data_IF_854493938170
#
_entry.id   IF_854493938170
#
_cell.length_a   1.000
_cell.length_b   1.000
_cell.length_c   1.000
_cell.angle_alpha   90.00
_cell.angle_beta   90.00
_cell.angle_gamma   90.00
#
_symmetry.space_group_name_H-M   'P 1'
#
loop_
_entity.id
_entity.type
_entity.pdbx_description
1 polymer ?
#
# COMPACT_ATOMS: atom_id res chain seq x y z
N UNK A 1 -6.71 31.46 -17.46
CA UNK A 1 -5.63 31.84 -16.43
C UNK A 1 -6.85 31.93 -15.30
N UNK A 2 -7.43 31.62 -14.30
CA UNK A 2 -8.07 31.24 -13.08
C UNK A 2 -7.67 31.87 -12.15
N UNK A 3 -7.57 33.06 -12.16
CA UNK A 3 -7.50 34.38 -10.50
C UNK A 3 -8.60 33.34 -9.31
N UNK A 4 -7.66 32.61 -8.49
CA UNK A 4 -8.69 31.91 -7.51
C UNK A 4 -8.34 32.83 -6.47
N UNK A 5 -9.46 34.29 -6.45
CA UNK A 5 -9.84 34.85 -5.19
C UNK A 5 -9.69 33.99 -4.20
N UNK A 6 -10.25 32.48 -4.20
CA UNK A 6 -10.26 31.86 -2.68
C UNK A 6 -9.27 31.10 -2.04
N UNK A 7 -8.00 31.45 -2.88
CA UNK A 7 -6.69 30.95 -2.17
C UNK A 7 -6.06 31.52 -1.67
N UNK A 8 -6.36 32.93 -1.41
CA UNK A 8 -5.62 34.56 -1.01
C UNK A 8 -5.24 34.57 0.72
N UNK A 9 -5.81 33.36 1.39
CA UNK A 9 -5.66 33.12 2.57
C UNK A 9 -5.38 31.87 3.10
N UNK A 10 -5.13 31.04 2.33
CA UNK A 10 -4.67 29.67 3.15
C UNK A 10 -3.46 29.66 3.69
N UNK A 11 -3.54 28.87 4.68
CA UNK A 11 -1.93 29.10 5.45
C UNK A 11 -1.25 27.78 5.74
N UNK A 12 -2.11 27.10 5.06
CA UNK A 12 -1.20 25.22 5.28
C UNK A 12 -2.14 24.84 3.99
N UNK A 13 -1.57 23.79 4.12
CA UNK A 13 -2.01 22.71 3.12
C UNK A 13 -1.25 21.60 3.12
N UNK A 14 -2.24 20.10 3.68
CA UNK A 14 -1.82 18.99 4.24
C UNK A 14 -2.01 17.89 2.75
N UNK A 15 -0.77 17.29 2.92
CA UNK A 15 -1.55 15.87 1.53
C UNK A 15 -1.00 14.40 2.17
N UNK A 16 -2.21 13.79 1.40
CA UNK A 16 -1.61 12.40 1.67
C UNK A 16 -0.88 12.38 0.82
N UNK A 17 0.02 11.14 0.52
CA UNK A 17 1.08 11.16 -0.37
C UNK A 17 0.29 10.02 -1.64
N UNK A 18 -0.50 8.82 -1.17
CA UNK A 18 -0.78 7.88 -1.85
C UNK A 18 -2.16 8.57 -2.95
N UNK A 19 -1.65 7.81 -4.06
CA UNK A 19 -2.63 8.80 -5.13
C UNK A 19 -3.02 10.39 -5.35
N UNK A 20 -2.22 10.79 -4.54
CA UNK A 20 -1.99 12.31 -4.35
C UNK A 20 -1.02 12.98 -5.25
N UNK A 21 0.38 12.72 -4.59
CA UNK A 21 1.72 13.29 -4.72
C UNK A 21 2.57 11.61 -5.27
N UNK A 22 2.09 10.43 -5.13
CA UNK A 22 3.27 8.94 -5.70
C UNK A 22 2.06 7.89 -5.48
N UNK A 23 1.73 7.44 -6.96
CA UNK A 23 1.54 6.06 -7.25
C UNK A 23 2.32 5.21 -7.51
N UNK A 24 2.79 3.87 -6.96
CA UNK A 24 3.35 2.77 -7.59
C UNK A 24 3.14 3.12 -9.40
N UNK A 25 3.90 2.55 -10.09
CA UNK A 25 4.07 2.33 -11.41
C UNK A 25 3.23 0.94 -11.61
N UNK A 26 3.19 0.11 -10.87
CA UNK A 26 2.63 -1.76 -11.17
C UNK A 26 2.11 -1.95 -10.14
N UNK A 27 0.64 -2.82 -10.15
CA UNK A 27 0.10 -3.30 -9.11
C UNK A 27 0.52 -4.20 -8.35
N UNK A 28 0.32 -4.08 -7.13
CA UNK A 28 0.96 -5.22 -6.24
C UNK A 28 1.32 -6.64 -6.29
N UNK A 29 0.36 -7.31 -7.35
CA UNK A 29 0.20 -8.30 -7.63
C UNK A 29 1.84 -8.62 -8.87
N UNK A 30 2.08 -7.50 -9.57
CA UNK A 30 2.71 -7.62 -10.53
C UNK A 30 4.31 -7.94 -9.95
N UNK A 31 3.72 -6.58 -8.80
CA UNK A 31 5.47 -6.35 -8.11
C UNK A 31 5.60 -7.93 -7.11
N UNK A 32 4.74 -8.51 -6.47
CA UNK A 32 4.86 -9.59 -5.62
C UNK A 32 4.98 -10.60 -6.76
N UNK A 33 4.48 -10.80 -7.85
CA UNK A 33 5.23 -11.70 -8.62
C UNK A 33 6.41 -11.75 -9.40
N UNK A 34 6.85 -11.10 -9.46
CA UNK A 34 8.69 -10.67 -9.58
C UNK A 34 9.39 -11.52 -9.38
N UNK A 35 9.68 -11.89 -8.02
CA UNK A 35 10.70 -12.55 -6.97
C UNK A 35 10.14 -13.58 -7.20
N UNK A 36 8.94 -14.16 -7.35
CA UNK A 36 8.69 -15.42 -7.29
C UNK A 36 8.98 -15.94 -8.53
N UNK A 37 8.93 -15.14 -9.51
CA UNK A 37 9.43 -15.75 -10.76
C UNK A 37 10.55 -16.39 -10.89
N UNK A 38 11.49 -15.25 -10.47
CA UNK A 38 13.14 -15.45 -10.08
C UNK A 38 13.45 -16.52 -9.32
N UNK A 39 12.58 -17.35 -8.35
CA UNK A 39 12.35 -18.01 -7.49
C UNK A 39 11.94 -19.44 -7.92
N UNK A 40 12.06 -19.42 -9.47
CA UNK A 40 10.83 -20.73 -10.20
C UNK A 40 9.61 -20.88 -10.37
N UNK A 41 8.82 -19.90 -9.57
CA UNK A 41 7.55 -19.98 -9.87
C UNK A 41 6.96 -19.63 -11.28
N UNK A 42 7.05 -19.84 -12.36
CA UNK A 42 7.02 -19.13 -13.46
C UNK A 42 5.23 -19.00 -14.28
N UNK A 43 4.67 -19.28 -13.31
CA UNK A 43 3.19 -19.49 -13.76
C UNK A 43 1.95 -18.91 -12.87
N UNK A 44 2.56 -17.89 -11.70
CA UNK A 44 1.75 -17.86 -10.57
C UNK A 44 0.81 -16.44 -11.20
N UNK A 45 -0.48 -16.88 -11.79
CA UNK A 45 -1.70 -15.69 -12.09
C UNK A 45 -1.77 -14.14 -11.26
N UNK A 46 -1.83 -13.82 -11.40
CA UNK A 46 -1.70 -12.54 -11.01
C UNK A 46 -3.22 -12.34 -10.24
N UNK A 47 -4.04 -12.70 -10.29
CA UNK A 47 -5.44 -12.87 -9.61
C UNK A 47 -5.39 -13.57 -8.45
N UNK A 48 -4.56 -14.77 -8.84
CA UNK A 48 -4.31 -15.28 -6.97
C UNK A 48 -3.46 -14.57 -5.96
N UNK A 49 -2.61 -14.06 -6.51
CA UNK A 49 -1.95 -12.90 -5.57
C UNK A 49 -2.36 -11.27 -5.07
N UNK A 50 -3.26 -11.06 -5.82
CA UNK A 50 -4.19 -10.02 -5.77
C UNK A 50 -4.91 -10.37 -4.43
N UNK A 51 -5.80 -11.66 -4.20
CA UNK A 51 -6.51 -12.06 -3.50
C UNK A 51 -6.00 -12.41 -2.42
N UNK A 52 -4.74 -13.56 -2.72
CA UNK A 52 -3.46 -13.64 -1.41
C UNK A 52 -3.81 -12.54 -0.65
N UNK A 53 -3.07 -11.29 -1.05
CA UNK A 53 -2.58 -10.46 -0.42
C UNK A 53 -4.14 -9.39 0.25
N UNK A 54 -4.95 -9.42 -0.44
CA UNK A 54 -6.45 -8.63 -0.16
C UNK A 54 -6.84 -9.29 1.33
N UNK A 55 -6.77 -10.86 1.55
CA UNK A 55 -7.29 -11.68 1.97
C UNK A 55 -6.03 -11.56 3.70
N UNK A 56 -4.79 -12.05 3.92
CA UNK A 56 -3.70 -11.66 4.60
C UNK A 56 -3.88 -10.30 5.15
N UNK A 57 -3.82 -9.09 4.04
CA UNK A 57 -3.89 -8.32 4.61
C UNK A 57 -5.13 -7.70 5.47
N UNK A 58 -6.17 -7.84 5.33
CA UNK A 58 -7.42 -7.94 5.85
C UNK A 58 -7.51 -8.73 7.34
N UNK A 59 -6.87 -9.87 7.17
CA UNK A 59 -6.78 -10.62 8.58
C UNK A 59 -5.41 -9.69 9.51
N UNK A 60 -4.22 -9.61 9.25
CA UNK A 60 -3.46 -8.85 10.28
C UNK A 60 -3.93 -7.79 10.27
N UNK A 61 -4.40 -6.48 9.42
CA UNK A 61 -5.07 -5.07 9.64
C UNK A 61 -6.41 -5.20 10.65
N UNK A 62 -7.05 -6.62 10.96
CA UNK A 62 -8.07 -6.48 12.05
C UNK A 62 -7.78 -7.28 13.24
N UNK A 63 -6.72 -7.83 13.29
CA UNK A 63 -5.61 -8.21 14.28
C UNK A 63 -4.89 -7.69 15.02
N UNK A 64 -4.31 -6.63 14.36
CA UNK A 64 -3.43 -5.82 14.59
C UNK A 64 -3.42 -4.35 13.87
N UNK A 65 -4.46 -3.64 13.97
CA UNK A 65 -4.36 -2.21 13.45
C UNK A 65 -3.22 -1.05 13.77
N UNK A 66 -3.11 -0.34 12.77
CA UNK A 66 -1.86 0.80 13.28
C UNK A 66 -0.66 0.06 12.67
N UNK A 67 -0.19 -0.86 12.07
CA UNK A 67 0.74 -2.01 12.06
C UNK A 67 1.77 -2.25 13.54
N UNK A 68 0.22 -3.18 14.54
CA UNK A 68 0.28 -3.86 15.37
C UNK A 68 1.28 -2.65 16.38
N UNK A 69 0.94 -1.63 16.50
CA UNK A 69 1.51 -0.76 17.35
C UNK A 69 1.46 -1.09 18.82
N UNK A 70 0.12 -0.99 19.30
CA UNK A 70 -0.65 -1.29 20.09
C UNK A 70 -0.17 -2.65 20.81
N UNK A 71 -0.15 -3.34 20.03
CA UNK A 71 0.38 -5.27 20.39
C UNK A 71 2.17 -5.17 20.51
N UNK A 72 2.73 -4.17 20.54
CA UNK A 72 4.46 -3.94 20.61
C UNK A 72 5.07 -4.21 19.07
N UNK A 73 4.10 -4.35 18.21
CA UNK A 73 5.10 -4.66 17.03
C UNK A 73 5.64 -3.54 16.26
N UNK A 74 6.37 -3.65 15.55
CA UNK A 74 7.26 -2.40 14.35
C UNK A 74 6.41 -2.86 13.12
N UNK A 75 6.69 -1.89 12.29
CA UNK A 75 5.78 -1.71 10.67
C UNK A 75 6.76 -3.14 9.79
N UNK A 76 8.17 -3.35 10.60
CA UNK A 76 8.40 -3.98 9.34
C UNK A 76 7.67 -5.49 10.29
N UNK A 77 7.65 -5.85 11.43
CA UNK A 77 7.05 -7.01 11.91
C UNK A 77 5.57 -7.75 10.76
N UNK A 78 4.95 -6.26 11.40
CA UNK A 78 3.56 -6.63 10.45
C UNK A 78 3.63 -6.78 9.39
N UNK A 79 4.26 -6.25 8.56
CA UNK A 79 4.49 -6.98 7.14
C UNK A 79 4.89 -8.32 7.01
N UNK A 80 6.00 -8.79 8.02
CA UNK A 80 6.14 -10.32 7.78
C UNK A 80 5.66 -10.76 7.94
N UNK A 81 4.31 -10.74 8.57
CA UNK A 81 3.11 -11.55 9.06
C UNK A 81 2.23 -12.27 7.81
#
# INVERSE_FOLDING_TARGET
MIRLKRLANIRLVTFDLFDTLYMPAESVSITYARPLQRHGFAHIRSEVISTAFARSFKEIHTAYPCYGFAAGMTSKQWWDE
#
